data_IF_912009831908
#
_entry.id   IF_912009831908
#
_cell.length_a   1.000
_cell.length_b   1.000
_cell.length_c   1.000
_cell.angle_alpha   90.00
_cell.angle_beta   90.00
_cell.angle_gamma   90.00
#
_symmetry.space_group_name_H-M   'P 1'
#
loop_
_entity.id
_entity.type
_entity.pdbx_description
1 polymer ?
#
# COMPACT_ATOMS: atom_id res chain seq x y z
N UNK A 1 7.90 18.26 -29.56
CA UNK A 1 7.66 16.93 -29.33
C UNK A 1 6.67 16.42 -27.47
N UNK A 2 5.86 16.60 -28.20
CA UNK A 2 5.26 16.25 -26.44
C UNK A 2 4.87 14.36 -26.37
N UNK A 3 5.99 13.73 -25.23
CA UNK A 3 6.24 12.76 -24.92
C UNK A 3 4.64 12.36 -24.29
N UNK A 4 4.32 11.45 -25.71
CA UNK A 4 2.46 10.82 -24.53
C UNK A 4 3.40 9.30 -24.04
N UNK A 5 4.07 9.51 -22.76
CA UNK A 5 4.15 8.38 -22.39
C UNK A 5 2.68 8.05 -21.55
N UNK A 6 2.35 7.26 -22.25
CA UNK A 6 0.46 6.60 -21.44
C UNK A 6 1.49 5.41 -20.59
N UNK A 7 0.92 6.20 -19.36
CA UNK A 7 1.74 5.65 -18.16
C UNK A 7 0.71 3.69 -18.66
N UNK A 8 1.69 3.07 -18.35
CA UNK A 8 1.56 1.62 -19.18
C UNK A 8 1.30 0.79 -17.82
N UNK A 9 2.16 0.55 -16.90
CA UNK A 9 2.06 0.05 -15.71
C UNK A 9 2.37 0.68 -14.10
N UNK A 10 1.93 -0.15 -12.83
CA UNK A 10 2.25 0.12 -11.92
C UNK A 10 2.74 -1.09 -11.35
N UNK A 11 4.39 -0.96 -10.41
CA UNK A 11 4.89 -2.08 -9.69
C UNK A 11 4.04 -1.77 -8.02
N UNK A 12 3.78 -2.80 -7.55
CA UNK A 12 3.57 -2.59 -6.39
C UNK A 12 5.00 -3.69 -5.39
N UNK A 13 5.49 -2.32 -4.67
CA UNK A 13 6.29 -3.21 -3.76
C UNK A 13 6.32 -3.57 -2.20
N UNK A 14 6.35 -4.83 -2.10
CA UNK A 14 5.97 -5.22 -0.53
C UNK A 14 6.52 -4.97 0.49
N UNK A 15 5.62 -5.27 1.84
CA UNK A 15 6.77 -5.41 3.09
C UNK A 15 7.24 -6.64 3.33
N UNK A 16 8.32 -7.04 3.77
CA UNK A 16 9.12 -7.78 4.62
C UNK A 16 9.16 -8.32 5.88
N UNK A 17 10.13 -8.79 6.09
CA UNK A 17 10.14 -9.20 7.75
C UNK A 17 10.95 -8.21 8.38
N UNK A 18 11.25 -7.95 9.71
CA UNK A 18 11.22 -7.16 10.73
C UNK A 18 12.22 -6.35 10.16
N UNK A 19 13.42 -6.91 10.10
CA UNK A 19 15.25 -6.53 9.48
C UNK A 19 15.57 -5.63 10.62
N UNK A 20 15.87 -4.64 10.67
CA UNK A 20 16.13 -3.61 11.49
C UNK A 20 15.14 -2.79 12.22
N UNK A 21 13.90 -2.51 12.02
CA UNK A 21 13.36 -0.93 12.26
C UNK A 21 11.66 -1.47 11.95
N UNK A 22 11.51 -2.62 11.22
CA UNK A 22 9.89 -2.85 11.28
C UNK A 22 9.56 -3.65 11.60
N UNK A 23 7.69 -3.50 11.55
CA UNK A 23 7.26 -4.44 12.25
C UNK A 23 6.76 -5.21 11.04
N UNK A 24 6.93 -6.67 11.21
CA UNK A 24 6.26 -7.95 10.19
C UNK A 24 5.25 -6.99 9.81
N UNK A 25 5.26 -7.52 8.26
CA UNK A 25 3.70 -6.80 7.39
C UNK A 25 3.62 -7.69 6.25
N UNK A 26 2.50 -7.71 5.54
CA UNK A 26 1.76 -8.49 4.33
C UNK A 26 0.93 -7.64 3.58
N UNK A 27 0.75 -7.91 2.26
CA UNK A 27 0.04 -7.26 1.69
C UNK A 27 -1.45 -8.23 0.72
N UNK A 28 -2.64 -7.87 0.53
CA UNK A 28 -3.41 -9.04 0.13
C UNK A 28 -3.58 -7.65 -1.19
N UNK A 29 -3.68 -8.30 -2.27
CA UNK A 29 -4.39 -7.59 -3.51
C UNK A 29 -6.29 -7.87 -3.80
N UNK A 30 -6.77 -7.45 -3.77
CA UNK A 30 -8.10 -7.59 -4.74
C UNK A 30 -7.53 -7.80 -5.94
N UNK A 31 -8.03 -8.78 -7.33
CA UNK A 31 -7.89 -8.86 -8.34
C UNK A 31 -8.71 -8.90 -8.98
N UNK A 32 -8.96 -8.62 -10.12
CA UNK A 32 -10.62 -8.73 -11.12
C UNK A 32 -9.94 -10.00 -11.87
N UNK A 33 -10.87 -10.77 -11.60
CA UNK A 33 -10.42 -12.42 -11.60
C UNK A 33 -11.85 -13.37 -11.52
N UNK A 34 -11.76 -14.78 -11.82
CA UNK A 34 -13.06 -15.46 -11.84
C UNK A 34 -13.91 -15.58 -12.56
N UNK A 35 -13.80 -15.03 -13.78
CA UNK A 35 -14.90 -14.76 -14.92
C UNK A 35 -14.32 -14.84 -15.91
N UNK A 36 -14.78 -15.33 -17.50
CA UNK A 36 -14.24 -15.28 -18.69
C UNK A 36 -13.55 -14.39 -19.44
N UNK A 37 -14.12 -12.85 -19.19
CA UNK A 37 -13.51 -11.86 -19.15
C UNK A 37 -12.79 -10.85 -18.23
N UNK A 38 -11.99 -11.56 -17.35
CA UNK A 38 -11.26 -11.14 -16.48
C UNK A 38 -9.64 -10.28 -16.84
N UNK A 39 -9.82 -8.96 -16.57
CA UNK A 39 -8.64 -8.40 -16.80
C UNK A 39 -7.49 -8.17 -16.17
N UNK A 40 -7.53 -9.52 -15.24
CA UNK A 40 -6.60 -9.43 -13.86
C UNK A 40 -6.28 -8.45 -13.05
N UNK A 41 -6.56 -7.56 -13.70
CA UNK A 41 -5.69 -5.94 -13.03
C UNK A 41 -6.01 -6.24 -11.88
N UNK A 42 -4.88 -5.23 -11.07
CA UNK A 42 -5.10 -5.24 -9.37
C UNK A 42 -6.11 -4.08 -9.17
N UNK A 43 -7.69 -4.71 -8.19
CA UNK A 43 -8.55 -3.78 -7.94
C UNK A 43 -8.06 -2.71 -6.98
N UNK A 44 -7.36 -3.32 -5.80
CA UNK A 44 -6.81 -2.48 -4.69
C UNK A 44 -6.26 -3.34 -3.83
N UNK A 45 -5.27 -2.94 -2.69
CA UNK A 45 -4.42 -3.36 -2.20
C UNK A 45 -4.53 -3.04 -0.43
N UNK A 46 -4.43 -4.26 0.73
CA UNK A 46 -4.37 -3.70 2.11
C UNK A 46 -3.28 -4.29 2.39
N UNK A 47 -2.72 -3.46 3.25
CA UNK A 47 -1.53 -3.97 3.80
C UNK A 47 -1.99 -4.22 5.08
N UNK A 48 -0.96 -5.28 5.92
CA UNK A 48 -1.23 -5.51 7.46
C UNK A 48 -0.08 -5.62 8.08
N UNK A 49 -0.10 -5.51 9.35
CA UNK A 49 1.09 -5.46 10.41
C UNK A 49 0.67 -5.53 11.87
N UNK A 50 1.64 -6.13 12.81
CA UNK A 50 1.48 -6.29 13.60
C UNK A 50 2.56 -5.29 14.24
N UNK A 51 1.51 -5.12 15.55
CA UNK A 51 2.55 -4.01 16.63
C UNK A 51 3.45 -5.54 17.42
N UNK A 52 4.65 -5.38 17.13
CA UNK A 52 5.63 -5.91 17.78
C UNK A 52 5.93 -5.76 19.05
N UNK A 53 5.75 -4.19 19.67
CA UNK A 53 5.90 -4.08 21.35
C UNK A 53 4.21 -4.58 22.12
N UNK A 54 3.54 -4.57 21.59
CA UNK A 54 2.34 -5.34 22.04
C UNK A 54 2.50 -6.93 21.65
N UNK A 55 2.82 -7.56 20.52
CA UNK A 55 3.19 -8.78 20.58
C UNK A 55 3.86 -9.81 21.54
N UNK A 56 5.05 -9.00 22.16
CA UNK A 56 5.81 -9.15 22.71
C UNK A 56 5.82 -9.07 24.65
N UNK A 57 4.72 -8.74 24.94
CA UNK A 57 4.22 -8.59 26.62
C UNK A 57 4.20 -9.63 26.86
N UNK A 58 4.36 -10.46 27.56
CA UNK A 58 4.42 -11.29 28.55
C UNK A 58 3.00 -12.38 28.59
N UNK A 59 2.77 -13.46 27.46
CA UNK A 59 1.77 -13.31 27.49
C UNK A 59 1.11 -13.39 25.72
N UNK A 60 1.29 -12.20 25.68
CA UNK A 60 1.40 -11.64 24.13
C UNK A 60 1.69 -12.78 22.67
N UNK A 61 0.98 -12.11 22.01
CA UNK A 61 0.99 -12.80 20.62
C UNK A 61 0.57 -11.90 19.65
N UNK A 62 1.23 -12.17 18.24
CA UNK A 62 1.10 -11.57 17.04
C UNK A 62 -0.65 -11.17 16.61
N UNK A 63 -0.96 -9.98 16.79
CA UNK A 63 -2.42 -10.06 16.27
C UNK A 63 -2.11 -9.40 15.20
N UNK A 64 -2.46 -9.39 13.85
CA UNK A 64 -2.24 -8.46 12.56
C UNK A 64 -3.44 -7.78 11.87
N UNK A 65 -3.34 -6.35 12.39
CA UNK A 65 -4.16 -5.58 12.11
C UNK A 65 -4.14 -4.86 10.32
N UNK A 66 -5.29 -4.48 10.27
CA UNK A 66 -5.02 -3.53 9.16
C UNK A 66 -4.40 -1.97 9.22
N UNK A 67 -3.25 -1.97 8.32
CA UNK A 67 -2.67 -0.55 8.18
C UNK A 67 -3.14 0.54 7.67
N UNK A 68 -3.36 0.41 6.38
CA UNK A 68 -4.17 1.17 5.64
C UNK A 68 -4.62 0.25 3.90
N UNK A 69 -5.69 0.50 3.69
CA UNK A 69 -6.08 -0.25 2.38
C UNK A 69 -6.10 1.37 1.49
N UNK A 70 -5.72 0.93 0.16
CA UNK A 70 -4.93 2.12 -0.76
C UNK A 70 -6.10 2.89 -1.22
N UNK A 71 -7.12 2.64 -1.79
CA UNK A 71 -7.81 3.50 -2.21
C UNK A 71 -8.46 4.20 -0.98
N UNK A 72 -8.59 3.42 0.27
CA UNK A 72 -9.81 4.56 1.14
C UNK A 72 -8.54 5.35 1.86
N UNK A 73 -7.61 5.28 1.63
CA UNK A 73 -6.69 5.56 2.54
C UNK A 73 -5.34 7.06 1.94
N UNK A 74 -5.59 6.95 0.55
CA UNK A 74 -5.18 7.86 0.07
C UNK A 74 -6.15 8.47 -1.36
N UNK A 75 -7.24 8.17 -0.45
CA UNK A 75 -8.44 9.21 -1.34
C UNK A 75 -8.67 8.78 -3.37
N UNK A 76 -7.86 7.33 -3.80
CA UNK A 76 -8.11 7.31 -5.13
C UNK A 76 -8.66 6.15 -5.40
N UNK A 77 -9.14 6.30 -6.78
CA UNK A 77 -10.74 5.69 -7.55
C UNK A 77 -9.99 4.55 -8.07
N UNK A 78 -8.53 3.99 -8.21
CA UNK A 78 -8.33 3.18 -8.54
C UNK A 78 -6.60 2.91 -8.45
N UNK A 79 -6.39 1.98 -8.64
CA UNK A 79 -4.65 1.43 -8.52
C UNK A 79 -3.91 1.30 -9.99
N UNK A 80 -4.62 2.16 -10.86
CA UNK A 80 -4.08 2.65 -12.38
C UNK A 80 -3.02 3.19 -12.25
N UNK A 81 -1.99 2.65 -13.35
CA UNK A 81 -1.01 3.97 -13.43
C UNK A 81 -1.35 5.38 -13.50
N UNK A 82 -1.85 5.72 -14.04
CA UNK A 82 -2.42 7.21 -14.21
C UNK A 82 -2.88 7.55 -12.64
N UNK A 83 -3.68 7.19 -11.72
CA UNK A 83 -3.95 7.57 -10.63
C UNK A 83 -2.84 7.16 -9.42
N UNK A 84 -1.97 6.33 -9.86
CA UNK A 84 -0.95 6.11 -8.88
C UNK A 84 0.02 7.20 -9.72
N UNK A 85 0.17 7.51 -10.40
CA UNK A 85 0.87 8.64 -11.03
C UNK A 85 0.16 10.04 -9.97
N UNK A 86 -0.53 10.64 -10.36
CA UNK A 86 -1.66 11.68 -9.99
C UNK A 86 -0.89 11.52 -8.15
N UNK A 87 -1.20 9.93 -7.69
CA UNK A 87 -1.17 9.78 -6.31
C UNK A 87 0.15 10.59 -5.66
N UNK A 88 1.18 10.18 -6.70
CA UNK A 88 2.63 11.02 -6.27
C UNK A 88 2.84 12.82 -6.36
N UNK A 89 2.22 12.99 -7.68
CA UNK A 89 2.32 14.38 -7.70
C UNK A 89 1.35 15.46 -6.62
N UNK A 90 0.04 14.72 -6.66
CA UNK A 90 -0.68 15.17 -5.05
C UNK A 90 0.49 15.29 -3.89
N UNK A 91 1.54 14.11 -2.93
CA UNK A 91 2.30 13.97 -2.53
C UNK A 91 2.99 15.28 -2.38
N UNK A 92 3.91 15.99 -3.56
CA UNK A 92 4.53 16.97 -3.83
C UNK A 92 3.68 18.61 -3.47
N UNK A 93 1.96 18.35 -3.24
CA UNK A 93 1.33 19.62 -2.92
C UNK A 93 0.63 19.49 -2.32
N UNK A 94 0.15 18.15 -1.82
CA UNK A 94 -1.24 18.27 -0.32
C UNK A 94 0.13 17.87 0.76
N UNK A 95 -0.23 19.36 2.00
CA UNK A 95 0.57 18.93 2.84
C UNK A 95 0.31 17.62 4.08
N UNK A 96 1.26 16.81 4.54
CA UNK A 96 0.88 15.70 5.16
C UNK A 96 0.71 14.44 4.67
N UNK A 97 0.56 14.56 2.87
CA UNK A 97 0.02 13.45 2.49
C UNK A 97 1.50 12.60 2.29
N UNK A 98 2.74 13.04 2.01
CA UNK A 98 3.62 12.47 1.97
C UNK A 98 4.16 11.47 3.16
N UNK A 99 3.98 12.36 4.24
CA UNK A 99 4.49 11.92 5.76
C UNK A 99 3.29 10.93 6.09
N UNK A 100 2.32 10.61 5.73
CA UNK A 100 1.03 10.10 5.94
C UNK A 100 1.84 8.53 5.02
N UNK A 101 1.96 8.45 3.84
CA UNK A 101 2.37 7.78 2.61
C UNK A 101 3.41 7.19 3.67
N UNK A 102 4.69 7.84 4.04
CA UNK A 102 5.98 7.31 4.66
C UNK A 102 5.48 6.52 6.16
N UNK A 103 4.64 6.82 6.43
CA UNK A 103 4.16 6.28 8.16
C UNK A 103 3.19 4.82 7.63
N UNK A 104 3.01 4.71 6.70
CA UNK A 104 1.58 3.42 6.00
C UNK A 104 3.18 2.54 5.70
N UNK A 105 4.29 2.94 5.00
CA UNK A 105 4.97 1.62 4.31
C UNK A 105 6.13 1.64 5.08
N UNK A 106 6.88 2.62 5.72
CA UNK A 106 8.06 2.47 6.57
C UNK A 106 7.81 1.93 7.83
N UNK A 107 6.77 1.59 8.58
CA UNK A 107 6.25 0.94 9.66
C UNK A 107 7.17 0.93 10.88
N UNK A 108 7.64 2.24 11.21
CA UNK A 108 8.35 2.39 12.53
C UNK A 108 8.49 2.26 13.65
N UNK A 109 8.53 1.96 14.33
CA UNK A 109 8.65 1.85 16.04
C UNK A 109 8.07 3.47 16.70
#
# INVERSE_FOLDING_TARGET
MVYNDVLSSTIFVCAGTTGTYHHPAFKVFEVDGGHEDATWVILDATAYSTNLTEANVEGGFPVYTVRYNAQDSYDVKSLTPTSMHELVLNMVTEEGLYDQHYWYVFVIP
#
